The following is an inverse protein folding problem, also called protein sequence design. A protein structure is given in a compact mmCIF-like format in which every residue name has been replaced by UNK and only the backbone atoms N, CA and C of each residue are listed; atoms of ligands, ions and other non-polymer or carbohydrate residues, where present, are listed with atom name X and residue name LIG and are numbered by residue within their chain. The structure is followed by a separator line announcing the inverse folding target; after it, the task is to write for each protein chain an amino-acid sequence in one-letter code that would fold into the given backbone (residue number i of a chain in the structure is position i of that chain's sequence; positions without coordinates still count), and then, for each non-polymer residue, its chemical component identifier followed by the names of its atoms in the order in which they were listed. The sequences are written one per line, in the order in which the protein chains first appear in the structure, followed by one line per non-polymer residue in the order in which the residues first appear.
data_IF_292881828973
#
_entry.id   IF_292881828973
#
_cell.length_a   1.000
_cell.length_b   1.000
_cell.length_c   1.000
_cell.angle_alpha   90.00
_cell.angle_beta   90.00
_cell.angle_gamma   90.00
#
_symmetry.space_group_name_H-M   'P 1'
#
loop_
_entity.id
_entity.type
_entity.pdbx_description
1 polymer ?
#
# COMPACT_ATOMS: atom_id res chain seq x y z
N UNK A 1 18.54 -31.34 -30.29
CA UNK A 1 19.65 -30.64 -30.36
C UNK A 1 19.15 -29.25 -29.06
N UNK A 2 20.02 -29.20 -28.32
CA UNK A 2 19.83 -28.02 -27.23
C UNK A 2 20.11 -26.83 -28.06
N UNK A 3 19.28 -25.99 -28.28
CA UNK A 3 19.62 -24.52 -28.56
C UNK A 3 20.65 -23.90 -27.80
N UNK A 4 21.48 -23.08 -27.61
CA UNK A 4 21.82 -22.59 -26.73
C UNK A 4 21.63 -21.16 -27.05
N UNK A 5 20.57 -20.97 -26.26
CA UNK A 5 19.94 -19.56 -25.97
C UNK A 5 21.07 -18.73 -25.36
N UNK A 6 22.02 -17.61 -25.66
CA UNK A 6 23.03 -16.62 -25.24
C UNK A 6 22.02 -15.69 -25.29
N UNK A 7 20.73 -15.33 -25.20
CA UNK A 7 20.59 -13.61 -25.43
C UNK A 7 21.17 -13.05 -24.36
N UNK A 8 21.82 -12.04 -24.82
CA UNK A 8 22.64 -10.77 -23.96
C UNK A 8 21.08 -10.25 -23.48
N UNK A 9 21.44 -9.29 -22.09
CA UNK A 9 20.81 -8.41 -21.19
C UNK A 9 19.99 -7.81 -21.80
N UNK A 10 20.48 -7.00 -22.73
CA UNK A 10 20.21 -5.60 -23.62
C UNK A 10 19.32 -6.31 -24.64
N UNK A 11 19.46 -7.51 -25.08
CA UNK A 11 18.15 -8.11 -26.36
C UNK A 11 17.34 -8.13 -25.49
N UNK A 12 17.49 -9.34 -24.24
CA UNK A 12 16.06 -9.11 -23.26
C UNK A 12 15.61 -7.82 -23.04
N UNK A 13 15.88 -7.03 -22.55
CA UNK A 13 15.02 -5.59 -22.01
C UNK A 13 14.55 -5.36 -23.33
N UNK A 14 15.29 -5.02 -24.45
CA UNK A 14 14.29 -4.83 -26.01
C UNK A 14 13.08 -6.05 -26.36
N UNK A 15 12.92 -6.43 -25.92
CA UNK A 15 11.79 -7.84 -26.55
C UNK A 15 10.95 -7.77 -25.30
N UNK A 16 11.70 -7.84 -24.08
CA UNK A 16 10.37 -7.04 -23.11
C UNK A 16 9.62 -5.58 -23.49
N UNK A 17 9.85 -4.49 -24.09
CA UNK A 17 9.30 -2.95 -24.18
C UNK A 17 8.84 -3.98 -25.71
N UNK A 18 9.10 -4.05 -26.51
CA UNK A 18 8.25 -4.82 -27.95
C UNK A 18 7.01 -5.59 -27.76
N UNK A 19 7.60 -6.22 -26.77
CA UNK A 19 6.07 -7.17 -26.03
C UNK A 19 5.00 -5.94 -25.41
N UNK A 20 5.40 -5.48 -24.27
CA UNK A 20 4.36 -4.14 -24.25
C UNK A 20 3.74 -3.40 -25.32
N UNK A 21 4.78 -3.05 -26.27
CA UNK A 21 4.20 -2.39 -27.60
C UNK A 21 3.44 -3.20 -28.55
N UNK A 22 3.84 -4.21 -28.50
CA UNK A 22 2.84 -5.31 -29.22
C UNK A 22 1.37 -5.46 -28.91
N UNK A 23 0.91 -5.10 -27.22
CA UNK A 23 0.05 -4.85 -26.45
C UNK A 23 -0.72 -4.05 -26.62
N UNK A 24 -0.56 -2.46 -27.61
CA UNK A 24 -1.10 -1.45 -27.27
C UNK A 24 -0.53 -0.42 -26.39
N UNK A 25 0.41 -0.92 -25.40
CA UNK A 25 1.11 0.07 -24.45
C UNK A 25 2.18 0.26 -24.62
N UNK A 26 2.76 1.79 -23.87
CA UNK A 26 4.39 2.51 -24.09
C UNK A 26 5.18 1.61 -22.99
N UNK A 27 6.48 1.19 -22.94
CA UNK A 27 7.38 1.02 -22.28
C UNK A 27 8.20 1.60 -21.62
N UNK A 28 8.17 2.21 -20.34
CA UNK A 28 8.83 2.95 -19.75
C UNK A 28 9.93 2.52 -18.68
N UNK A 29 11.24 1.90 -19.13
CA UNK A 29 12.37 1.25 -18.32
C UNK A 29 12.64 2.45 -17.48
N UNK A 30 12.97 1.96 -16.55
CA UNK A 30 13.53 3.09 -15.38
C UNK A 30 14.59 2.51 -14.91
N UNK A 31 15.66 4.14 -14.93
CA UNK A 31 16.94 3.53 -14.39
C UNK A 31 17.36 5.36 -14.05
N UNK A 32 18.28 5.21 -13.23
CA UNK A 32 18.91 6.21 -12.82
C UNK A 32 20.69 6.28 -13.45
N UNK A 33 20.71 7.68 -13.90
CA UNK A 33 21.63 7.91 -14.58
C UNK A 33 22.85 9.10 -14.14
N UNK A 34 23.92 9.27 -14.36
CA UNK A 34 24.39 10.95 -13.92
C UNK A 34 23.59 11.89 -13.31
N UNK A 35 23.44 11.04 -12.35
CA UNK A 35 22.35 12.07 -10.99
C UNK A 35 21.52 12.59 -11.55
N UNK A 36 20.55 12.06 -12.27
CA UNK A 36 19.25 12.08 -12.47
C UNK A 36 18.11 10.72 -12.53
N UNK A 37 17.04 11.05 -12.82
CA UNK A 37 15.90 9.62 -12.50
C UNK A 37 15.82 9.60 -14.68
N UNK A 38 15.34 8.47 -14.98
CA UNK A 38 15.09 8.22 -16.63
C UNK A 38 13.66 7.53 -16.14
N UNK A 39 12.93 7.94 -16.68
CA UNK A 39 11.49 7.10 -16.87
C UNK A 39 11.47 6.85 -18.50
N UNK A 40 11.37 5.87 -19.01
CA UNK A 40 11.27 5.51 -20.52
C UNK A 40 13.13 5.39 -21.12
N UNK A 41 13.90 4.74 -21.37
CA UNK A 41 15.09 4.83 -21.98
C UNK A 41 15.50 4.34 -23.37
N UNK A 42 16.62 5.60 -23.82
CA UNK A 42 16.90 4.99 -24.81
C UNK A 42 17.54 3.45 -25.25
N UNK A 43 17.41 3.27 -26.61
CA UNK A 43 18.57 2.26 -27.02
C UNK A 43 19.80 2.06 -26.48
N UNK A 44 20.71 3.14 -25.98
CA UNK A 44 21.98 3.40 -25.91
C UNK A 44 21.88 3.33 -24.08
N UNK A 45 21.17 3.77 -23.53
CA UNK A 45 20.81 3.82 -22.17
C UNK A 45 20.45 2.20 -21.58
N UNK A 46 19.32 1.90 -22.39
CA UNK A 46 18.81 -0.01 -22.00
C UNK A 46 20.44 -0.71 -22.45
N UNK A 47 21.18 -0.38 -23.27
CA UNK A 47 22.64 -1.46 -23.01
C UNK A 47 23.38 -0.80 -22.19
N UNK A 48 23.59 0.64 -22.16
CA UNK A 48 24.23 1.28 -20.48
C UNK A 48 24.29 0.78 -19.39
N UNK A 49 22.68 0.25 -19.19
CA UNK A 49 22.57 -0.09 -17.44
C UNK A 49 22.46 -1.55 -17.86
N UNK A 50 22.60 -2.51 -18.78
CA UNK A 50 22.69 -3.85 -19.46
C UNK A 50 23.89 -4.43 -18.83
N UNK A 51 24.81 -3.68 -19.67
CA UNK A 51 26.37 -4.31 -19.78
C UNK A 51 27.21 -3.70 -18.38
N UNK A 52 26.76 -2.61 -18.12
CA UNK A 52 27.79 -1.77 -16.89
C UNK A 52 27.81 -2.64 -15.85
N UNK A 53 29.22 -3.10 -15.67
CA UNK A 53 30.17 -3.75 -14.23
C UNK A 53 29.85 -2.69 -13.19
N UNK A 54 29.87 -1.31 -13.16
CA UNK A 54 29.83 -0.82 -11.71
C UNK A 54 28.02 -0.46 -11.74
N UNK A 55 27.34 -0.55 -12.46
CA UNK A 55 26.27 -0.22 -11.73
C UNK A 55 25.33 -1.07 -10.97
N UNK A 56 25.40 -0.07 -10.04
CA UNK A 56 24.41 -0.36 -8.35
C UNK A 56 23.09 -0.58 -8.14
N UNK A 57 22.46 -1.34 -7.25
CA UNK A 57 21.20 -2.39 -7.48
C UNK A 57 20.74 -0.55 -5.98
N UNK A 58 19.70 -0.21 -6.68
CA UNK A 58 19.01 0.65 -5.95
C UNK A 58 17.82 0.21 -5.80
N UNK A 59 17.60 0.72 -4.41
CA UNK A 59 16.55 0.48 -3.17
C UNK A 59 15.86 1.85 -3.05
N UNK A 60 14.74 1.93 -2.86
CA UNK A 60 14.20 3.12 -2.30
C UNK A 60 14.87 4.45 -1.38
N UNK A 61 15.62 3.55 -0.35
CA UNK A 61 16.73 4.48 0.89
C UNK A 61 17.26 4.83 -0.18
N UNK A 62 18.26 4.32 -1.69
CA UNK A 62 19.77 4.24 -2.00
C UNK A 62 19.20 5.01 -2.86
N UNK A 63 18.17 5.90 -3.81
CA UNK A 63 17.76 6.84 -4.59
C UNK A 63 18.82 8.12 -4.22
N UNK A 64 18.33 9.18 -3.31
CA UNK A 64 19.21 10.08 -3.16
C UNK A 64 20.76 10.02 -3.02
N UNK A 65 21.36 8.99 -2.53
CA UNK A 65 22.53 8.29 -2.75
C UNK A 65 22.72 8.17 -3.74
N UNK A 66 22.21 7.49 -4.87
CA UNK A 66 22.78 6.95 -5.93
C UNK A 66 22.75 8.27 -7.10
N UNK A 67 21.99 9.17 -6.36
CA UNK A 67 21.48 10.11 -7.89
C UNK A 67 22.62 11.49 -7.25
N UNK A 68 23.17 11.71 -6.02
CA UNK A 68 24.36 12.42 -5.46
C UNK A 68 25.71 11.97 -5.76
N UNK A 69 25.59 10.77 -6.19
CA UNK A 69 27.09 10.31 -6.66
C UNK A 69 26.87 10.14 -7.80
N UNK A 70 26.35 10.48 -8.68
CA UNK A 70 26.09 10.45 -10.33
C UNK A 70 25.87 9.02 -10.87
N UNK A 71 25.97 7.60 -10.08
CA UNK A 71 26.28 6.35 -10.35
C UNK A 71 25.35 6.13 -11.37
N UNK A 72 25.67 5.41 -11.98
CA UNK A 72 24.45 4.24 -13.29
C UNK A 72 23.76 3.37 -11.85
N UNK A 73 22.63 3.47 -11.61
CA UNK A 73 21.71 2.31 -10.96
C UNK A 73 20.84 1.92 -11.47
N UNK A 74 20.51 0.68 -11.21
CA UNK A 74 19.41 -0.71 -11.75
C UNK A 74 18.79 -0.45 -10.37
N UNK A 75 17.43 0.06 -10.56
CA UNK A 75 16.25 0.48 -9.62
C UNK A 75 15.73 -1.65 -9.53
N UNK A 76 15.49 -1.45 -8.09
CA UNK A 76 14.61 -2.23 -7.39
C UNK A 76 13.42 -2.40 -7.75
N UNK A 77 12.26 -3.53 -7.50
CA UNK A 77 10.96 -3.18 -7.63
C UNK A 77 10.09 -1.89 -6.81
N UNK A 78 10.85 -1.97 -5.63
CA UNK A 78 10.95 -0.89 -4.50
C UNK A 78 10.99 0.77 -5.24
N UNK A 79 12.10 0.74 -5.94
CA UNK A 79 12.70 2.14 -6.26
C UNK A 79 11.41 2.43 -7.22
N UNK A 80 11.26 1.11 -7.93
CA UNK A 80 10.60 1.31 -9.79
C UNK A 80 9.37 1.85 -9.55
N UNK A 81 8.92 1.44 -8.34
CA UNK A 81 7.38 1.62 -8.17
C UNK A 81 7.29 3.24 -7.71
N UNK A 82 7.92 3.56 -6.99
CA UNK A 82 8.43 4.61 -6.18
C UNK A 82 8.33 5.72 -7.34
N UNK A 83 9.12 5.59 -8.03
CA UNK A 83 9.48 6.52 -9.15
C UNK A 83 8.47 6.30 -10.34
N UNK A 84 7.66 5.05 -10.53
CA UNK A 84 7.12 4.79 -11.71
C UNK A 84 5.88 5.83 -11.09
N UNK A 85 5.15 5.65 -9.77
CA UNK A 85 4.16 6.20 -9.47
C UNK A 85 4.53 8.18 -9.23
N UNK A 86 5.61 8.59 -8.92
CA UNK A 86 5.93 9.59 -9.20
C UNK A 86 5.85 10.21 -10.42
N UNK A 87 5.94 9.30 -11.73
CA UNK A 87 6.13 9.80 -13.24
C UNK A 87 3.93 9.91 -13.69
N UNK A 88 3.02 8.99 -12.47
CA UNK A 88 1.93 8.94 -12.95
C UNK A 88 1.62 7.25 -13.64
N UNK A 89 2.72 6.57 -13.61
CA UNK A 89 2.81 5.06 -13.94
C UNK A 89 1.74 4.43 -13.16
N UNK A 90 0.75 3.58 -13.44
CA UNK A 90 0.06 3.08 -12.99
C UNK A 90 -0.19 1.75 -12.96
N UNK A 91 0.80 1.21 -13.96
CA UNK A 91 1.01 -0.18 -14.08
C UNK A 91 2.14 -0.67 -14.35
N UNK A 92 3.19 -1.42 -13.48
CA UNK A 92 4.42 -1.87 -13.75
C UNK A 92 4.54 -3.66 -13.86
N UNK A 93 5.55 -4.17 -14.93
CA UNK A 93 5.65 -5.31 -15.03
C UNK A 93 6.98 -5.88 -14.68
N UNK A 94 7.17 -7.21 -14.05
CA UNK A 94 8.28 -7.79 -13.49
C UNK A 94 8.75 -9.03 -13.13
N UNK A 95 9.65 -9.42 -13.38
CA UNK A 95 9.82 -11.15 -13.23
C UNK A 95 9.06 -11.35 -12.17
N UNK A 96 9.42 -11.45 -10.48
CA UNK A 96 8.99 -11.72 -9.20
C UNK A 96 9.37 -10.63 -8.22
N UNK A 97 8.43 -9.83 -7.45
CA UNK A 97 8.84 -9.30 -6.18
C UNK A 97 10.08 -9.58 -5.29
N UNK A 98 10.69 -9.06 -4.70
CA UNK A 98 11.47 -9.40 -2.95
C UNK A 98 9.87 -9.73 -2.30
N UNK A 99 10.53 -10.26 -1.03
CA UNK A 99 9.58 -11.08 0.18
C UNK A 99 10.08 -11.43 1.28
N UNK A 100 9.38 -11.97 2.28
CA UNK A 100 10.10 -12.80 3.04
C UNK A 100 10.98 -13.59 2.78
N UNK A 101 12.52 -13.46 2.86
CA UNK A 101 13.27 -14.33 3.29
C UNK A 101 12.90 -15.47 4.07
N UNK A 102 13.33 -17.08 3.58
CA UNK A 102 13.66 -18.08 4.36
C UNK A 102 14.19 -17.72 5.78
N UNK A 103 14.00 -18.55 7.07
CA UNK A 103 14.60 -18.21 8.21
C UNK A 103 14.34 -16.66 8.58
N UNK A 104 13.18 -16.23 8.36
CA UNK A 104 12.87 -14.57 9.38
C UNK A 104 13.08 -14.40 10.52
N UNK A 105 12.54 -15.91 10.83
CA UNK A 105 12.45 -15.65 12.43
C UNK A 105 13.70 -15.37 13.23
N UNK A 106 14.82 -15.39 12.47
CA UNK A 106 16.04 -15.69 13.23
C UNK A 106 16.64 -14.10 12.87
N UNK A 107 16.77 -13.72 11.06
CA UNK A 107 17.41 -12.55 10.38
C UNK A 107 16.64 -11.27 10.34
N UNK A 108 14.95 -11.54 10.21
CA UNK A 108 14.58 -10.48 9.82
C UNK A 108 14.76 -10.08 8.72
N UNK A 109 15.06 -10.50 7.55
CA UNK A 109 15.61 -10.47 6.43
C UNK A 109 13.92 -10.21 5.71
N UNK A 110 13.79 -9.13 5.16
CA UNK A 110 12.10 -8.93 4.63
C UNK A 110 12.90 -7.91 3.63
N UNK A 111 12.36 -7.74 2.47
CA UNK A 111 12.43 -6.81 1.39
C UNK A 111 11.99 -5.78 1.13
N UNK A 112 12.76 -4.81 1.07
CA UNK A 112 11.79 -3.42 0.75
C UNK A 112 11.07 -3.30 0.22
N UNK A 113 10.95 -4.33 -0.95
CA UNK A 113 9.75 -4.51 -2.03
C UNK A 113 8.04 -4.53 -1.35
N UNK A 114 8.20 -5.28 0.01
CA UNK A 114 6.91 -5.36 0.34
C UNK A 114 6.49 -3.81 0.98
N UNK A 115 7.68 -3.50 1.82
CA UNK A 115 7.13 -1.56 2.42
C UNK A 115 6.91 -0.51 1.75
N UNK A 116 7.24 -0.92 0.28
CA UNK A 116 6.83 -0.07 -0.77
C UNK A 116 5.48 -0.67 -1.11
N UNK A 117 5.13 -2.01 -1.31
CA UNK A 117 3.73 -2.48 -1.87
C UNK A 117 2.53 -1.63 -0.81
N UNK A 118 3.07 -1.44 0.61
CA UNK A 118 2.09 -0.91 1.71
C UNK A 118 1.64 0.46 1.50
N UNK A 119 2.71 1.59 0.41
CA UNK A 119 2.07 2.91 0.20
C UNK A 119 2.00 3.34 -0.77
N UNK A 120 2.49 2.69 -1.96
CA UNK A 120 2.48 3.12 -3.41
C UNK A 120 1.39 2.25 -4.36
N UNK A 121 0.55 3.12 -4.18
CA UNK A 121 -0.75 2.32 -5.06
C UNK A 121 -0.05 2.45 -6.75
N UNK A 122 0.55 1.50 -7.25
CA UNK A 122 0.91 0.59 -8.61
C UNK A 122 0.59 -0.46 -8.75
N UNK A 123 0.12 -1.46 -9.17
CA UNK A 123 -0.06 -2.76 -9.68
C UNK A 123 1.14 -2.69 -10.17
N UNK A 124 1.69 -4.14 -9.59
CA UNK A 124 2.93 -4.88 -9.85
C UNK A 124 2.31 -6.37 -10.61
N UNK A 125 2.64 -6.31 -12.04
CA UNK A 125 2.60 -7.49 -12.48
C UNK A 125 4.00 -8.60 -12.58
N UNK A 126 3.57 -9.62 -11.91
CA UNK A 126 4.82 -10.50 -11.37
C UNK A 126 4.34 -12.12 -11.67
N UNK A 127 5.14 -12.95 -11.74
CA UNK A 127 4.95 -14.52 -11.36
C UNK A 127 5.28 -14.90 -9.97
N UNK A 128 4.54 -13.85 -9.15
CA UNK A 128 4.18 -13.92 -7.60
C UNK A 128 6.41 -13.32 -6.99
N UNK A 129 6.49 -14.44 -6.22
CA UNK A 129 7.50 -13.71 -5.35
C UNK A 129 8.83 -15.04 -5.65
N UNK A 130 9.86 -14.01 -5.93
CA UNK A 130 10.99 -15.40 -6.15
C UNK A 130 10.87 -16.37 -5.55
N UNK A 131 11.69 -16.89 -6.47
CA UNK A 131 11.62 -18.94 -5.13
C UNK A 131 12.45 -19.17 -4.77
N UNK A 132 13.44 -17.93 -4.25
CA UNK A 132 14.38 -17.87 -2.71
C UNK A 132 13.78 -17.87 -1.37
N UNK A 133 12.71 -17.39 -1.42
CA UNK A 133 11.87 -16.92 -1.07
C UNK A 133 10.77 -17.45 0.07
N UNK A 134 10.94 -17.06 1.26
CA UNK A 134 9.03 -17.99 2.09
C UNK A 134 8.15 -17.35 1.24
N UNK A 135 7.31 -18.24 0.50
CA UNK A 135 6.50 -17.20 -0.08
C UNK A 135 4.81 -17.75 0.82
N UNK A 136 4.63 -18.44 1.70
CA UNK A 136 3.51 -18.28 2.55
C UNK A 136 4.08 -16.99 3.53
N UNK A 137 4.94 -17.16 4.02
CA UNK A 137 5.15 -15.59 5.03
C UNK A 137 5.28 -14.27 3.98
N UNK A 138 5.39 -14.46 3.23
CA UNK A 138 5.13 -13.24 2.04
C UNK A 138 3.61 -12.89 1.73
N UNK A 139 2.98 -13.94 1.59
CA UNK A 139 1.55 -13.70 1.60
C UNK A 139 0.49 -13.06 2.74
N UNK A 140 0.83 -14.05 3.51
CA UNK A 140 1.02 -13.48 5.51
C UNK A 140 0.84 -12.14 5.23
N UNK A 141 2.19 -11.30 5.25
CA UNK A 141 3.10 -10.41 5.04
C UNK A 141 1.92 -9.10 4.49
N UNK A 142 1.70 -9.29 3.03
CA UNK A 142 0.71 -8.82 1.95
C UNK A 142 -0.48 -8.25 3.00
N UNK A 143 -1.08 -9.90 3.35
CA UNK A 143 -2.33 -9.93 3.56
C UNK A 143 -2.38 -8.78 5.27
N UNK A 144 -1.46 -8.81 6.11
CA UNK A 144 -1.60 -8.06 7.40
C UNK A 144 -1.14 -6.23 6.66
N UNK A 145 -0.59 -5.93 5.93
CA UNK A 145 -0.43 -4.75 5.31
C UNK A 145 -1.54 -4.49 4.27
N UNK A 146 -2.46 -5.19 4.44
CA UNK A 146 -3.94 -4.76 3.00
C UNK A 146 -2.93 -4.19 1.66
N UNK A 147 -2.36 -5.12 1.38
CA UNK A 147 -1.55 -5.19 0.23
C UNK A 147 -2.68 -6.01 -0.53
N UNK A 148 -3.48 -6.24 -1.73
CA UNK A 148 -4.22 -6.66 -2.73
C UNK A 148 -3.28 -7.70 -2.99
N UNK A 149 -3.60 -8.99 -3.09
CA UNK A 149 -2.92 -9.61 -4.25
C UNK A 149 -3.96 -10.33 -4.57
N UNK A 150 -3.93 -10.53 -6.26
CA UNK A 150 -4.66 -11.19 -6.83
C UNK A 150 -4.30 -11.83 -7.54
N UNK A 151 -4.56 -13.42 -7.92
CA UNK A 151 -3.94 -14.26 -8.49
C UNK A 151 -5.03 -14.19 -10.08
N UNK A 152 -3.98 -14.19 -11.03
CA UNK A 152 -4.45 -14.12 -12.73
C UNK A 152 -4.67 -15.63 -13.53
N UNK A 153 -5.73 -16.19 -13.63
CA UNK A 153 -5.64 -17.33 -13.81
C UNK A 153 -7.16 -17.94 -12.82
N UNK A 154 -7.77 -19.50 -13.42
CA UNK A 154 -8.56 -20.03 -13.13
C UNK A 154 -8.63 -20.74 -11.49
N UNK A 155 -7.72 -20.93 -10.99
CA UNK A 155 -7.63 -21.30 -9.91
C UNK A 155 -7.05 -20.42 -8.66
N UNK A 156 -6.93 -20.31 -7.21
CA UNK A 156 -6.88 -19.29 -6.47
C UNK A 156 -5.69 -19.98 -5.83
N UNK A 157 -3.96 -20.05 -6.61
CA UNK A 157 -3.16 -20.60 -6.30
C UNK A 157 -1.87 -19.58 -6.56
N UNK A 158 -1.21 -19.20 -5.06
CA UNK A 158 -0.01 -18.21 -5.49
C UNK A 158 0.88 -18.71 -6.00
N UNK A 159 1.33 -17.96 -7.62
CA UNK A 159 2.52 -18.37 -8.25
C UNK A 159 3.84 -18.94 -7.36
N UNK A 160 4.65 -19.88 -7.56
CA UNK A 160 6.10 -20.02 -7.24
C UNK A 160 7.23 -19.28 -7.95
N UNK A 161 6.95 -18.53 -8.63
CA UNK A 161 7.90 -18.35 -9.98
C UNK A 161 8.38 -18.77 -11.07
N UNK A 162 8.74 -20.17 -10.55
CA UNK A 162 9.17 -21.29 -12.20
C UNK A 162 8.39 -22.05 -11.94
N UNK A 163 7.50 -21.98 -10.70
CA UNK A 163 6.26 -22.94 -10.36
C UNK A 163 4.85 -22.51 -10.08
N UNK A 164 4.05 -23.35 -10.68
CA UNK A 164 2.47 -22.71 -10.91
C UNK A 164 1.94 -23.18 -10.09
N UNK A 165 2.13 -24.46 -9.10
CA UNK A 165 1.29 -24.55 -8.43
C UNK A 165 2.28 -24.38 -6.28
N UNK A 166 1.88 -23.95 -5.61
CA UNK A 166 2.46 -23.70 -4.29
C UNK A 166 0.96 -24.21 -3.72
N UNK A 167 1.39 -24.38 -2.23
CA UNK A 167 0.39 -24.31 -1.13
C UNK A 167 -0.37 -22.74 -0.95
N UNK A 168 0.70 -21.59 -1.59
CA UNK A 168 -0.24 -20.55 -1.08
C UNK A 168 -1.25 -19.58 -1.73
N UNK A 169 -2.33 -19.02 -1.15
CA UNK A 169 -3.33 -18.44 -2.39
C UNK A 169 -2.99 -16.90 -1.58
N UNK A 170 -3.67 -16.42 -3.28
CA UNK A 170 -3.81 -15.02 -2.78
C UNK A 170 -5.38 -15.08 -1.97
N UNK A 171 -5.49 -13.10 -2.07
CA UNK A 171 -6.70 -12.57 -0.95
C UNK A 171 -7.84 -12.99 -2.30
N UNK A 172 -7.74 -12.91 -4.08
CA UNK A 172 -8.65 -12.72 -4.91
C UNK A 172 -7.69 -13.27 -5.93
N UNK A 173 -8.76 -13.96 -7.46
CA UNK A 173 -8.38 -14.96 -7.93
C UNK A 173 -9.74 -14.33 -9.26
N UNK A 174 -8.91 -14.09 -10.49
CA UNK A 174 -9.57 -13.44 -11.70
C UNK A 174 -9.06 -13.73 -13.17
N UNK A 175 -9.65 -14.51 -13.94
CA UNK A 175 -9.37 -14.39 -15.35
C UNK A 175 -9.81 -13.17 -16.29
N UNK A 176 -10.32 -12.27 -15.62
CA UNK A 176 -11.06 -10.94 -16.03
C UNK A 176 -10.03 -9.65 -15.98
N UNK A 177 -8.92 -9.56 -16.43
CA UNK A 177 -8.11 -7.96 -16.82
C UNK A 177 -9.05 -6.75 -16.34
N UNK A 178 -10.53 -6.80 -16.87
CA UNK A 178 -11.73 -5.48 -16.74
C UNK A 178 -11.72 -5.29 -14.87
N UNK A 179 -11.88 -6.64 -14.86
CA UNK A 179 -12.09 -6.76 -13.06
C UNK A 179 -10.91 -6.36 -12.34
N UNK A 180 -9.32 -6.44 -12.87
CA UNK A 180 -8.34 -5.70 -12.05
C UNK A 180 -8.22 -4.19 -12.21
N UNK A 181 -8.83 -3.86 -13.63
CA UNK A 181 -9.13 -2.61 -13.96
C UNK A 181 -10.18 -2.09 -12.79
N UNK A 182 -10.73 -2.69 -12.91
CA UNK A 182 -12.54 -2.10 -11.51
C UNK A 182 -11.26 -1.85 -10.39
N UNK A 183 -11.10 -2.72 -9.54
CA UNK A 183 -10.04 -2.50 -8.68
C UNK A 183 -9.08 -1.50 -8.32
N UNK A 184 -8.81 -1.19 -9.19
CA UNK A 184 -7.44 -0.13 -9.41
C UNK A 184 -8.52 0.99 -9.53
N UNK A 185 -9.15 1.53 -10.43
CA UNK A 185 -9.81 2.05 -10.39
C UNK A 185 -10.93 2.99 -8.87
N UNK A 186 -11.25 1.64 -8.38
CA UNK A 186 -11.95 1.72 -7.25
C UNK A 186 -10.82 2.16 -6.26
N UNK A 187 -9.60 1.75 -6.09
CA UNK A 187 -8.45 1.85 -4.97
C UNK A 187 -8.08 3.61 -5.48
N UNK A 188 -7.89 4.13 -6.08
CA UNK A 188 -7.84 5.19 -6.93
C UNK A 188 -8.79 5.96 -6.65
N UNK A 189 -10.10 5.75 -6.24
CA UNK A 189 -11.35 7.11 -6.32
C UNK A 189 -11.41 6.93 -4.30
N UNK A 190 -11.07 5.66 -3.92
CA UNK A 190 -11.13 5.80 -2.48
C UNK A 190 -9.62 6.59 -2.22
N UNK A 191 -9.18 6.54 -3.01
CA UNK A 191 -7.51 7.07 -2.35
C UNK A 191 -6.91 6.26 -1.18
N UNK A 192 -6.95 4.57 -1.49
CA UNK A 192 -6.54 3.39 -0.77
C UNK A 192 -5.09 3.95 -1.27
N UNK A 193 -4.10 4.10 -0.21
CA UNK A 193 -2.86 3.66 -0.25
C UNK A 193 -1.95 2.52 0.16
N UNK A 194 -2.13 1.90 -1.21
CA UNK A 194 -1.29 0.50 -1.38
C UNK A 194 -1.41 -0.09 -2.71
N UNK A 195 -0.04 -0.74 -2.70
CA UNK A 195 -0.15 -1.09 -4.41
C UNK A 195 -1.21 -2.55 -4.79
N UNK A 196 -0.99 -2.68 -5.60
CA UNK A 196 -1.93 -4.60 -6.22
C UNK A 196 -0.65 -5.34 -7.12
N UNK A 197 -0.80 -6.74 -6.04
CA UNK A 197 -0.30 -7.63 -6.68
C UNK A 197 -0.95 -8.05 -7.84
N UNK A 198 -0.55 -8.61 -9.21
CA UNK A 198 -0.93 -8.81 -9.78
C UNK A 198 -0.28 -10.44 -10.79
N UNK A 199 -0.64 -11.40 -9.65
CA UNK A 199 0.10 -12.88 -9.67
C UNK A 199 0.07 -13.76 -11.21
N UNK A 200 0.75 -13.55 -11.74
CA UNK A 200 0.37 -14.73 -13.61
C UNK A 200 1.48 -15.67 -13.00
N UNK A 201 0.76 -16.98 -13.43
CA UNK A 201 1.60 -17.99 -13.48
C UNK A 201 2.48 -17.99 -14.79
N UNK A 202 3.34 -18.93 -14.10
CA UNK A 202 4.28 -19.09 -15.40
C UNK A 202 3.28 -19.79 -16.35
N UNK A 203 3.85 -19.47 -17.45
CA UNK A 203 2.81 -20.46 -18.84
C UNK A 203 3.02 -22.13 -19.24
N UNK A 204 1.90 -22.72 -19.22
CA UNK A 204 2.02 -24.23 -19.28
C UNK A 204 3.32 -24.62 -19.98
N UNK A 205 3.43 -24.29 -21.43
CA UNK A 205 4.11 -24.74 -22.01
C UNK A 205 5.65 -24.96 -21.56
N UNK A 206 6.38 -24.21 -20.45
CA UNK A 206 7.59 -23.73 -19.56
C UNK A 206 7.52 -24.51 -18.11
N UNK A 207 5.93 -25.16 -18.01
CA UNK A 207 6.12 -25.89 -16.59
C UNK A 207 6.91 -26.95 -16.35
N UNK A 208 6.89 -27.68 -17.42
CA UNK A 208 8.08 -28.98 -17.15
C UNK A 208 9.54 -28.37 -16.52
N UNK A 209 9.88 -27.71 -16.96
CA UNK A 209 11.50 -27.49 -16.35
C UNK A 209 11.35 -26.71 -14.90
N UNK A 210 10.56 -26.43 -14.31
CA UNK A 210 9.84 -25.87 -12.76
C UNK A 210 10.29 -26.48 -12.00
N UNK A 211 9.84 -28.13 -11.64
CA UNK A 211 10.44 -29.28 -10.85
C UNK A 211 11.94 -29.09 -11.12
N UNK A 212 12.12 -29.13 -11.76
CA UNK A 212 13.98 -29.33 -12.05
C UNK A 212 14.69 -28.03 -11.24
N UNK A 213 13.85 -26.72 -11.70
CA UNK A 213 14.51 -25.43 -11.29
C UNK A 213 14.35 -25.35 -9.40
N UNK A 214 13.36 -26.01 -8.81
CA UNK A 214 12.81 -25.99 -7.65
C UNK A 214 14.23 -26.67 -6.90
N UNK A 215 14.25 -27.69 -7.27
CA UNK A 215 15.47 -28.59 -7.10
C UNK A 215 16.86 -28.13 -6.60
N UNK A 216 16.83 -27.50 -7.86
CA UNK A 216 18.41 -27.08 -7.86
C UNK A 216 18.89 -25.81 -7.01
N UNK A 217 17.13 -24.63 -6.51
CA UNK A 217 17.45 -24.06 -5.41
C UNK A 217 17.42 -24.35 -4.35
N UNK A 218 17.01 -25.54 -3.67
CA UNK A 218 17.25 -26.05 -2.91
C UNK A 218 18.64 -26.24 -2.28
N UNK A 219 19.00 -27.24 -3.35
CA UNK A 219 20.78 -27.20 -3.09
C UNK A 219 21.50 -26.16 -3.04
N UNK A 220 20.77 -24.92 -3.96
CA UNK A 220 21.74 -23.75 -3.76
C UNK A 220 21.69 -22.86 -2.25
N UNK A 221 20.38 -23.84 -1.97
CA UNK A 221 20.60 -22.31 -0.42
C UNK A 221 20.58 -23.33 0.15
N UNK A 222 21.09 -24.45 0.44
CA UNK A 222 21.69 -25.30 1.74
C UNK A 222 23.07 -24.82 1.37
N UNK A 223 23.66 -24.87 -0.35
CA UNK A 223 24.98 -24.26 -0.03
C UNK A 223 25.18 -23.00 0.34
N UNK A 224 24.31 -22.10 0.03
CA UNK A 224 24.58 -20.66 0.54
C UNK A 224 24.69 -20.95 2.51
N UNK A 225 23.90 -21.24 2.83
CA UNK A 225 23.82 -21.54 4.53
C UNK A 225 24.93 -22.35 5.16
N UNK A 226 25.68 -22.96 4.37
CA UNK A 226 26.99 -24.31 4.60
C UNK A 226 28.07 -22.80 4.15
N UNK A 227 28.36 -21.98 3.64
CA UNK A 227 28.91 -21.09 3.14
C UNK A 227 28.61 -19.47 3.96
N UNK A 228 28.01 -19.79 5.11
CA UNK A 228 27.49 -18.73 5.22
C UNK A 228 27.53 -17.00 4.92
N UNK A 229 26.70 -17.24 3.69
CA UNK A 229 26.20 -16.15 2.89
C UNK A 229 24.86 -15.67 3.56
N UNK A 230 25.02 -14.25 3.64
CA UNK A 230 23.81 -13.41 4.09
C UNK A 230 23.67 -12.10 3.60
N UNK A 231 22.17 -11.82 4.03
CA UNK A 231 21.73 -10.42 3.12
C UNK A 231 21.63 -10.35 1.75
N UNK A 232 22.33 -9.29 1.27
CA UNK A 232 22.48 -8.52 -0.04
C UNK A 232 23.07 -9.90 -1.26
N UNK A 233 24.38 -10.19 -0.64
CA UNK A 233 24.84 -11.42 -1.53
C UNK A 233 24.22 -12.66 -1.19
N UNK A 234 22.99 -13.37 -0.82
CA UNK A 234 22.45 -14.29 -1.11
C UNK A 234 21.56 -14.45 -2.07
N UNK A 235 21.14 -13.37 -2.78
CA UNK A 235 19.79 -13.73 -4.43
C UNK A 235 21.38 -13.65 -5.65
N UNK A 236 22.16 -12.76 -5.56
CA UNK A 236 23.11 -12.93 -6.34
C UNK A 236 23.64 -14.48 -6.41
N UNK A 237 24.22 -14.76 -5.48
CA UNK A 237 24.83 -16.29 -5.30
C UNK A 237 23.87 -17.33 -5.91
N UNK A 238 22.73 -17.53 -5.15
CA UNK A 238 21.12 -17.90 -5.76
C UNK A 238 20.88 -18.28 -6.92
N UNK A 239 20.71 -17.06 -7.62
CA UNK A 239 20.34 -17.07 -9.46
C UNK A 239 21.56 -17.39 -10.02
N UNK A 240 23.35 -17.13 -9.44
CA UNK A 240 24.03 -17.58 -10.41
C UNK A 240 24.62 -19.27 -10.04
N UNK A 241 24.26 -19.82 -8.84
CA UNK A 241 24.02 -21.12 -8.52
C UNK A 241 22.59 -21.91 -9.29
N UNK A 242 21.84 -21.65 -9.13
CA UNK A 242 20.71 -22.42 -9.80
C UNK A 242 20.83 -21.99 -11.95
N UNK A 243 21.16 -21.19 -12.10
CA UNK A 243 21.74 -21.03 -13.28
C UNK A 243 22.46 -22.47 -13.98
N UNK A 244 23.88 -22.88 -13.29
CA UNK A 244 24.97 -23.47 -13.19
C UNK A 244 24.53 -24.59 -12.96
N UNK A 245 23.73 -24.99 -12.11
CA UNK A 245 22.54 -26.60 -11.56
C UNK A 245 21.83 -26.88 -12.66
N UNK A 246 20.88 -25.85 -13.68
CA UNK A 246 20.50 -25.89 -14.69
C UNK A 246 20.75 -26.15 -15.81
N UNK A 247 21.95 -25.92 -15.53
CA UNK A 247 22.48 -25.49 -17.59
C UNK A 247 22.26 -24.73 -18.51
N UNK A 248 21.61 -23.46 -17.86
CA UNK A 248 21.14 -22.46 -18.62
C UNK A 248 19.38 -22.30 -18.54
N UNK A 249 18.69 -23.63 -18.38
CA UNK A 249 17.52 -23.46 -18.66
C UNK A 249 16.34 -22.68 -17.60
N UNK A 250 17.42 -22.14 -16.37
CA UNK A 250 16.11 -21.06 -15.68
C UNK A 250 16.36 -19.72 -16.33
N UNK A 251 17.88 -19.28 -17.05
CA UNK A 251 17.28 -18.28 -17.72
C UNK A 251 16.18 -17.87 -18.84
N UNK A 252 16.34 -19.16 -19.63
CA UNK A 252 15.25 -19.15 -20.75
C UNK A 252 13.62 -19.66 -20.02
N UNK A 253 13.49 -19.78 -19.30
CA UNK A 253 12.19 -19.56 -18.37
C UNK A 253 12.18 -18.54 -17.47
N UNK A 254 13.02 -17.51 -17.52
CA UNK A 254 12.92 -16.33 -16.78
C UNK A 254 12.63 -15.49 -17.32
N UNK A 255 13.32 -15.59 -18.70
CA UNK A 255 12.75 -14.35 -20.31
C UNK A 255 11.60 -15.10 -20.53
N UNK A 256 11.09 -15.99 -20.41
CA UNK A 256 9.34 -16.32 -20.04
C UNK A 256 8.80 -15.99 -19.63
N UNK A 257 9.04 -16.22 -18.54
CA UNK A 257 8.40 -15.63 -17.46
C UNK A 257 8.11 -14.25 -17.52
N UNK A 258 9.11 -13.53 -17.47
CA UNK A 258 9.28 -12.05 -17.94
C UNK A 258 8.51 -11.39 -18.69
N UNK A 259 8.59 -11.93 -20.18
CA UNK A 259 7.42 -11.95 -21.17
C UNK A 259 5.75 -12.07 -21.16
N UNK A 260 5.83 -13.00 -20.72
CA UNK A 260 4.25 -13.49 -20.21
C UNK A 260 3.80 -12.37 -19.22
N UNK A 261 4.40 -11.39 -18.04
CA UNK A 261 3.90 -10.74 -16.85
C UNK A 261 4.29 -9.16 -18.55
N UNK A 262 5.28 -8.87 -18.88
CA UNK A 262 4.59 -8.00 -19.89
C UNK A 262 4.14 -7.74 -20.91
N UNK A 263 3.28 -8.68 -21.08
CA UNK A 263 2.49 -8.91 -21.86
C UNK A 263 1.13 -8.72 -21.36
N UNK A 264 0.65 -9.20 -20.30
CA UNK A 264 -0.28 -9.30 -19.18
C UNK A 264 -0.04 -7.46 -18.84
N UNK A 265 1.27 -7.41 -18.58
CA UNK A 265 1.19 -5.57 -18.24
C UNK A 265 0.94 -4.99 -19.09
N UNK A 266 1.27 -4.81 -20.55
CA UNK A 266 0.73 -3.82 -21.42
C UNK A 266 -1.02 -4.11 -21.25
N UNK A 267 -1.34 -5.13 -21.58
CA UNK A 267 -2.74 -5.47 -21.55
C UNK A 267 -3.67 -4.67 -20.77
N UNK A 268 -3.20 -4.98 -19.39
CA UNK A 268 -3.78 -4.21 -18.12
C UNK A 268 -3.77 -2.53 -18.68
N UNK A 269 -2.35 -2.52 -19.02
CA UNK A 269 -2.36 -0.68 -18.97
C UNK A 269 -3.04 -0.34 -19.82
N UNK A 270 -2.79 -1.26 -21.24
CA UNK A 270 -4.24 -0.34 -22.31
C UNK A 270 -5.36 -0.35 -21.86
N UNK A 271 -6.01 -1.30 -21.21
CA UNK A 271 -7.54 -1.57 -20.72
C UNK A 271 -7.64 -0.09 -19.67
N UNK A 272 -6.79 -0.10 -19.04
CA UNK A 272 -6.99 1.12 -17.59
C UNK A 272 -6.80 2.28 -18.55
N UNK A 273 -5.75 2.70 -19.48
CA UNK A 273 -6.05 3.94 -20.16
C UNK A 273 -7.61 4.36 -21.18
N UNK A 274 -8.03 3.24 -21.74
CA UNK A 274 -9.40 2.88 -22.12
C UNK A 274 -10.61 2.84 -21.12
N UNK A 275 -10.53 2.97 -19.81
CA UNK A 275 -11.55 2.84 -18.65
C UNK A 275 -12.21 4.53 -18.74
N UNK A 276 -13.70 3.99 -18.98
CA UNK A 276 -14.20 5.18 -18.75
C UNK A 276 -15.16 4.99 -17.35
N UNK A 277 -14.87 3.84 -16.74
CA UNK A 277 -15.09 3.85 -15.49
C UNK A 277 -15.59 4.82 -14.29
N UNK A 278 -17.52 5.13 -14.15
CA UNK A 278 -17.74 6.83 -13.24
C UNK A 278 -16.99 5.99 -12.17
N UNK A 279 -17.05 7.24 -11.59
CA UNK A 279 -16.30 7.60 -9.97
C UNK A 279 -17.55 7.05 -8.90
N UNK A 280 -17.40 6.44 -8.24
CA UNK A 280 -18.45 5.12 -7.15
C UNK A 280 -18.99 6.78 -6.14
N UNK A 281 -20.41 7.10 -6.42
CA UNK A 281 -21.04 7.75 -5.85
C UNK A 281 -21.22 6.84 -3.91
N UNK A 282 -20.21 7.81 -3.07
CA UNK A 282 -20.43 7.88 -1.89
C UNK A 282 -22.21 7.79 -1.80
N UNK A 283 -23.55 6.78 -1.25
CA UNK A 283 -24.77 7.16 -1.66
C UNK A 283 -24.96 6.63 -0.10
N UNK A 284 -24.36 8.36 0.84
CA UNK A 284 -25.13 8.27 1.67
C UNK A 284 -26.49 8.85 1.26
N UNK A 285 -27.60 8.93 1.94
CA UNK A 285 -29.05 9.26 1.01
C UNK A 285 -28.80 10.90 2.01
N UNK A 286 -28.32 11.96 0.82
CA UNK A 286 -28.72 12.98 1.18
C UNK A 286 -29.98 13.25 0.37
N UNK A 287 -30.77 13.19 1.12
CA UNK A 287 -32.16 14.28 0.65
C UNK A 287 -31.95 15.56 0.61
N UNK A 288 -31.23 16.22 -0.44
CA UNK A 288 -31.24 17.47 -0.85
C UNK A 288 -30.94 17.33 -2.25
N UNK A 289 -31.93 18.38 -2.91
CA UNK A 289 -31.46 18.86 -4.62
C UNK A 289 -30.13 19.99 -4.55
N UNK A 290 -29.78 19.35 -5.10
CA UNK A 290 -28.21 20.29 -5.26
C UNK A 290 -28.47 21.54 -5.86
N UNK A 291 -27.88 22.31 -5.08
CA UNK A 291 -27.12 23.57 -5.91
C UNK A 291 -26.33 24.12 -5.78
N UNK A 292 -25.73 24.56 -6.98
CA UNK A 292 -24.31 24.57 -7.48
C UNK A 292 -23.41 25.63 -6.64
N UNK A 293 -22.23 25.37 -6.45
CA UNK A 293 -21.30 25.81 -6.19
C UNK A 293 -21.32 26.23 -4.44
N UNK A 294 -20.71 24.77 -3.39
CA UNK A 294 -21.22 25.44 -1.99
C UNK A 294 -19.12 25.42 -1.63
N UNK A 295 -18.57 26.29 -0.77
CA UNK A 295 -17.58 26.44 -0.28
C UNK A 295 -17.29 25.09 0.91
N UNK A 296 -16.12 24.35 1.24
CA UNK A 296 -16.15 23.47 2.08
C UNK A 296 -16.54 24.03 3.23
N UNK A 297 -17.09 22.94 4.00
CA UNK A 297 -17.49 23.23 5.21
C UNK A 297 -16.85 23.48 6.31
N UNK A 298 -16.68 24.66 7.18
CA UNK A 298 -16.14 24.88 8.33
C UNK A 298 -16.37 23.80 9.29
N UNK A 299 -15.52 23.02 9.83
CA UNK A 299 -15.38 21.70 10.53
C UNK A 299 -14.93 22.41 12.11
N UNK A 300 -15.31 22.50 13.58
CA UNK A 300 -14.70 22.89 14.51
C UNK A 300 -14.62 21.06 14.95
N UNK A 301 -13.43 20.87 15.47
CA UNK A 301 -13.48 19.24 16.49
C UNK A 301 -13.46 19.73 18.02
N UNK A 302 -14.22 19.52 19.09
CA UNK A 302 -13.99 19.53 20.06
C UNK A 302 -13.35 18.69 20.76
N UNK A 303 -12.40 18.10 21.69
CA UNK A 303 -12.13 17.07 22.51
C UNK A 303 -11.74 16.11 21.23
N UNK A 304 -10.64 15.66 21.44
CA UNK A 304 -9.68 14.54 20.46
C UNK A 304 -8.61 14.03 21.54
N UNK A 305 -8.73 12.94 21.94
CA UNK A 305 -7.75 12.22 22.49
C UNK A 305 -7.31 10.80 21.31
N UNK A 306 -6.27 11.28 20.20
CA UNK A 306 -6.44 9.96 19.14
C UNK A 306 -6.75 9.88 18.19
N UNK A 307 -6.91 10.91 17.09
CA UNK A 307 -7.37 10.82 15.89
C UNK A 307 -5.81 10.13 15.17
N UNK A 308 -5.10 9.28 15.29
CA UNK A 308 -5.06 8.96 13.78
C UNK A 308 -5.22 8.95 12.75
N UNK A 309 -5.49 10.17 12.05
CA UNK A 309 -5.87 10.25 10.60
C UNK A 309 -4.82 10.63 9.99
N UNK A 310 -4.08 9.77 9.21
CA UNK A 310 -3.25 10.26 7.71
C UNK A 310 -4.27 10.96 6.78
N UNK A 311 -4.42 11.89 6.65
CA UNK A 311 -5.30 12.83 5.75
C UNK A 311 -3.97 13.85 5.16
N UNK A 312 -3.44 13.25 4.10
CA UNK A 312 -2.83 13.69 3.21
C UNK A 312 -3.74 14.63 2.24
N UNK A 313 -3.25 16.08 3.00
CA UNK A 313 -3.76 17.17 2.03
C UNK A 313 -2.54 18.31 1.71
N UNK A 314 -2.75 18.93 0.65
CA UNK A 314 -1.65 19.31 -0.29
C UNK A 314 -2.00 21.33 0.52
N UNK A 315 -3.02 21.26 1.76
CA UNK A 315 -3.16 22.22 2.65
C UNK A 315 -2.64 22.55 3.63
N UNK A 316 -2.10 23.74 4.29
CA UNK A 316 -1.21 23.29 5.63
C UNK A 316 -2.41 23.36 6.61
N UNK A 317 -3.34 22.29 6.70
CA UNK A 317 -3.92 22.20 7.64
C UNK A 317 -3.89 22.33 9.02
N UNK A 318 -2.32 22.23 9.25
CA UNK A 318 -1.69 22.55 10.74
C UNK A 318 -2.53 23.70 11.42
N UNK A 319 -3.05 24.16 11.67
CA UNK A 319 -3.61 25.51 12.83
C UNK A 319 -3.33 25.10 13.95
N UNK A 320 -2.52 25.51 14.50
CA UNK A 320 -2.18 25.18 16.02
C UNK A 320 -2.02 26.72 17.04
N UNK A 321 -2.78 27.63 16.35
CA UNK A 321 -2.85 28.84 16.80
C UNK A 321 -3.53 28.92 18.18
N UNK A 322 -4.93 27.89 18.08
CA UNK A 322 -5.94 27.82 19.61
C UNK A 322 -5.78 26.56 19.81
N UNK A 323 -4.44 25.81 19.88
CA UNK A 323 -3.96 24.71 21.13
C UNK A 323 -3.18 25.55 22.23
N UNK A 324 -4.59 25.11 23.71
CA UNK A 324 -3.65 25.13 24.74
C UNK A 324 -2.64 24.38 25.07
N UNK A 325 -2.04 24.54 25.66
CA UNK A 325 -0.66 23.63 26.43
C UNK A 325 -0.97 23.72 27.62
N UNK A 326 -1.21 22.68 28.90
CA UNK A 326 -1.18 22.35 29.77
C UNK A 326 0.19 21.74 30.30
N UNK A 327 0.41 22.41 31.57
CA UNK A 327 1.84 22.31 32.09
C UNK A 327 2.05 21.85 33.70
N UNK A 328 0.94 21.76 33.97
CA UNK A 328 0.65 20.03 35.07
C UNK A 328 0.04 19.33 34.66
N UNK A 329 -0.25 18.50 33.32
CA UNK A 329 -0.62 17.41 33.29
C UNK A 329 0.24 16.64 32.50
N UNK A 330 0.83 15.58 31.97
CA UNK A 330 1.27 14.16 31.43
C UNK A 330 0.63 14.29 30.34
N UNK A 331 1.07 14.03 28.93
CA UNK A 331 0.43 13.97 27.75
C UNK A 331 -0.63 12.31 27.96
N UNK A 332 -1.39 12.06 27.64
CA UNK A 332 -2.09 10.79 27.89
C UNK A 332 -1.52 9.88 27.05
N UNK A 333 -2.23 8.81 27.45
CA UNK A 333 -1.33 7.56 27.06
C UNK A 333 -2.27 6.58 26.87
N UNK A 334 -1.84 5.74 25.79
CA UNK A 334 -2.84 4.85 25.53
C UNK A 334 -2.04 3.51 25.17
N UNK A 335 -2.46 1.78 25.71
CA UNK A 335 -1.60 1.11 26.16
C UNK A 335 -3.28 -0.14 25.20
N UNK A 336 -2.46 -0.58 23.99
CA UNK A 336 -3.74 -1.70 23.15
C UNK A 336 -3.24 -2.79 23.57
N UNK A 337 -3.65 -4.07 24.15
CA UNK A 337 -3.56 -5.65 23.89
C UNK A 337 -4.27 -6.38 23.29
N UNK A 338 -3.08 -6.90 22.62
CA UNK A 338 -3.30 -7.64 21.37
C UNK A 338 -3.45 -8.80 21.66
N UNK A 339 -4.31 -9.74 21.04
CA UNK A 339 -4.40 -10.94 21.09
C UNK A 339 -4.78 -11.43 20.25
N UNK A 340 -4.01 -12.36 19.38
CA UNK A 340 -4.28 -12.81 17.86
C UNK A 340 -4.87 -11.70 16.68
N UNK A 341 -3.96 -10.94 16.61
CA UNK A 341 -4.34 -9.66 16.01
C UNK A 341 -5.36 -8.71 16.37
N UNK A 342 -6.17 -8.98 17.21
CA UNK A 342 -7.24 -8.15 17.93
C UNK A 342 -6.67 -7.38 18.85
N UNK A 343 -7.00 -6.17 19.04
CA UNK A 343 -7.40 -5.35 20.33
C UNK A 343 -8.37 -6.10 21.18
N UNK A 344 -7.87 -6.93 22.43
CA UNK A 344 -8.85 -7.11 23.68
C UNK A 344 -9.16 -6.28 24.09
N UNK A 345 -8.45 -5.10 24.83
CA UNK A 345 -8.41 -4.39 26.12
C UNK A 345 -7.35 -2.96 25.62
N UNK A 346 -7.81 -2.08 25.84
CA UNK A 346 -7.47 -0.80 25.53
C UNK A 346 -7.22 0.08 27.47
N UNK A 347 -6.24 -0.35 27.73
CA UNK A 347 -5.62 0.79 28.94
C UNK A 347 -5.21 2.22 28.52
N UNK A 348 -6.16 2.88 29.14
CA UNK A 348 -6.27 4.56 28.37
C UNK A 348 -5.66 5.10 29.88
N UNK A 349 -4.80 6.29 29.94
CA UNK A 349 -4.47 7.10 30.82
C UNK A 349 -4.57 8.53 30.65
N UNK A 350 -5.69 8.64 30.29
CA UNK A 350 -6.34 10.40 29.50
C UNK A 350 -6.95 11.14 30.31
N UNK A 351 -7.60 10.65 31.58
CA UNK A 351 -8.51 10.75 32.46
C UNK A 351 -8.32 12.45 32.62
N UNK A 352 -7.18 13.05 33.14
CA UNK A 352 -7.74 14.38 33.68
C UNK A 352 -7.31 15.35 32.79
N UNK A 353 -6.56 15.44 31.48
CA UNK A 353 -6.44 16.15 30.69
C UNK A 353 -7.94 16.71 29.53
N UNK A 354 -8.72 15.47 29.62
CA UNK A 354 -9.85 16.14 29.16
C UNK A 354 -10.49 16.60 29.55
N UNK A 355 -10.59 16.19 31.69
CA UNK A 355 -11.45 17.27 32.06
C UNK A 355 -11.38 18.82 32.34
N UNK A 356 -10.25 19.08 31.28
CA UNK A 356 -9.50 20.43 31.23
C UNK A 356 -10.37 20.89 29.92
N UNK A 357 -11.26 20.30 29.11
CA UNK A 357 -11.90 20.58 28.05
C UNK A 357 -13.00 21.16 28.86
N UNK A 358 -13.22 21.98 29.36
CA UNK A 358 -14.31 22.77 30.18
C UNK A 358 -15.41 23.50 29.62
N UNK A 359 -16.27 24.19 30.02
CA UNK A 359 -18.10 24.72 29.13
C UNK A 359 -17.45 26.40 29.32
N UNK A 360 -16.65 26.73 30.04
CA UNK A 360 -15.89 28.13 29.99
C UNK A 360 -14.88 27.80 29.00
N UNK A 361 -14.09 26.89 28.44
CA UNK A 361 -12.76 26.47 27.37
C UNK A 361 -13.83 26.72 26.15
N UNK A 362 -15.20 25.96 26.29
CA UNK A 362 -15.85 25.95 24.77
C UNK A 362 -16.56 26.79 24.50
N UNK A 363 -16.73 28.33 25.71
CA UNK A 363 -17.69 29.46 25.68
C UNK A 363 -16.41 30.68 24.89
N UNK A 364 -15.37 30.45 25.37
CA UNK A 364 -14.31 31.21 25.23
C UNK A 364 -14.03 31.32 23.87
N UNK A 365 -14.34 29.99 23.21
CA UNK A 365 -14.28 29.90 21.60
C UNK A 365 -15.13 30.08 21.16
N UNK A 366 -16.59 30.48 21.42
CA UNK A 366 -17.55 30.24 21.13
C UNK A 366 -17.63 31.40 19.54
N UNK A 367 -16.65 32.05 19.31
CA UNK A 367 -16.59 32.59 17.73
C UNK A 367 -16.18 31.51 17.06
N UNK A 368 -15.39 30.55 17.30
CA UNK A 368 -15.09 29.41 16.29
C UNK A 368 -16.34 28.92 15.84
N UNK A 369 -16.90 28.02 17.23
CA UNK A 369 -18.56 27.48 16.92
C UNK A 369 -19.31 28.45 16.02
N UNK A 370 -19.89 29.49 16.51
CA UNK A 370 -20.86 29.81 15.85
C UNK A 370 -20.11 30.59 14.10
N UNK A 371 -19.44 30.08 13.76
CA UNK A 371 -18.86 30.02 11.97
C UNK A 371 -18.70 29.00 11.53
N UNK A 372 -19.12 27.69 12.76
CA UNK A 372 -18.87 26.02 11.64
C UNK A 372 -20.31 25.69 11.29
N UNK A 373 -20.08 24.68 9.98
CA UNK A 373 -21.07 24.28 9.37
C UNK A 373 -21.40 23.31 10.52
N UNK A 374 -20.46 22.76 11.08
CA UNK A 374 -20.61 21.18 11.81
C UNK A 374 -19.89 21.50 13.07
N UNK A 375 -19.76 21.37 14.23
CA UNK A 375 -19.19 20.70 15.29
C UNK A 375 -18.88 19.56 15.87
N UNK A 376 -18.12 18.74 15.46
CA UNK A 376 -17.59 17.12 15.91
C UNK A 376 -17.35 17.56 17.51
N UNK A 377 -17.94 16.79 18.76
CA UNK A 377 -16.98 16.51 19.51
C UNK A 377 -17.09 14.79 19.70
N UNK A 378 -16.47 14.39 21.01
CA UNK A 378 -15.36 13.10 21.23
C UNK A 378 -16.67 13.46 22.87
N UNK A 379 -17.00 11.40 22.87
CA UNK A 379 -17.50 11.19 24.28
C UNK A 379 -16.82 10.95 25.62
N UNK A 380 -15.50 11.34 25.19
CA UNK A 380 -14.73 11.33 26.53
C UNK A 380 -14.88 12.55 27.27
N UNK A 381 -15.36 13.83 26.74
CA UNK A 381 -15.14 15.40 27.25
C UNK A 381 -16.33 15.02 28.42
N UNK A 382 -16.19 16.02 29.72
CA UNK A 382 -17.17 16.22 30.46
C UNK A 382 -18.56 16.30 30.27
N UNK A 383 -19.98 16.26 30.70
CA UNK A 383 -21.27 15.77 30.29
C UNK A 383 -21.90 17.18 30.60
N UNK A 384 -21.30 18.66 31.11
CA UNK A 384 -21.09 19.41 31.55
C UNK A 384 -20.68 20.28 29.43
N UNK A 385 -19.74 19.92 29.68
CA UNK A 385 -19.14 20.46 27.96
C UNK A 385 -19.83 20.05 27.03
N UNK A 386 -20.45 18.60 27.09
CA UNK A 386 -21.29 18.25 26.06
C UNK A 386 -22.47 18.85 26.08
N UNK A 387 -23.33 19.09 27.41
CA UNK A 387 -24.01 20.38 26.81
C UNK A 387 -24.16 21.52 26.39
N UNK A 388 -23.15 21.93 26.86
CA UNK A 388 -22.44 23.68 26.83
C UNK A 388 -22.30 23.36 24.79
N UNK A 389 -22.28 22.78 24.26
CA UNK A 389 -21.27 22.56 22.93
C UNK A 389 -22.73 22.49 22.09
N UNK A 390 -23.92 21.40 22.36
CA UNK A 390 -25.29 21.45 22.21
C UNK A 390 -25.98 22.41 21.79
N UNK A 391 -25.88 23.57 23.60
CA UNK A 391 -26.55 24.30 23.89
C UNK A 391 -26.09 25.69 22.76
N UNK A 392 -24.79 26.01 22.53
CA UNK A 392 -24.22 26.58 21.38
C UNK A 392 -24.36 26.45 20.32
N UNK A 393 -23.87 25.07 19.71
CA UNK A 393 -24.67 24.54 18.32
C UNK A 393 -26.13 24.53 18.01
N UNK A 394 -26.89 24.41 18.86
CA UNK A 394 -28.41 24.81 18.76
C UNK A 394 -28.51 26.03 18.33
N UNK A 395 -27.88 27.38 19.29
CA UNK A 395 -28.00 28.71 19.29
C UNK A 395 -27.70 29.36 18.16
N UNK A 396 -26.43 28.67 17.52
CA UNK A 396 -26.30 28.91 16.00
C UNK A 396 -26.58 28.91 14.88
N UNK A 397 -27.24 27.34 14.82
CA UNK A 397 -28.01 26.56 14.04
C UNK A 397 -27.05 25.99 13.39
N UNK A 398 -26.28 25.27 14.10
CA UNK A 398 -24.91 24.97 13.75
C UNK A 398 -25.42 23.27 14.23
N UNK A 399 -24.57 22.42 13.10
CA UNK A 399 -24.75 21.11 12.97
C UNK A 399 -23.67 20.12 14.53
N UNK A 400 -24.41 19.74 15.34
CA UNK A 400 -23.56 18.60 15.99
C UNK A 400 -23.42 17.45 15.66
N UNK A 401 -22.59 16.95 15.70
CA UNK A 401 -22.14 15.53 15.80
C UNK A 401 -21.13 15.07 16.64
N UNK A 402 -21.86 14.18 16.88
CA UNK A 402 -21.45 13.38 18.73
C UNK A 402 -20.87 11.95 18.05
N UNK A 403 -19.19 11.61 18.93
CA UNK A 403 -18.75 10.49 18.57
C UNK A 403 -18.97 9.84 19.86
N UNK A 404 -19.66 8.52 19.83
CA UNK A 404 -19.69 7.58 21.24
C UNK A 404 -18.20 6.83 21.01
N UNK A 405 -17.65 6.84 22.01
CA UNK A 405 -16.21 5.85 22.14
C UNK A 405 -16.61 4.58 22.69
N UNK A 406 -17.32 4.65 23.71
CA UNK A 406 -18.14 3.56 24.48
C UNK A 406 -19.71 3.77 25.03
N UNK A 407 -20.17 2.28 25.21
CA UNK A 407 -21.91 2.60 25.84
C UNK A 407 -21.54 3.94 27.12
N UNK A 408 -20.53 3.95 27.56
CA UNK A 408 -21.19 4.80 29.17
C UNK A 408 -20.74 6.54 28.76
N UNK A 409 -19.96 6.70 27.56
CA UNK A 409 -20.42 7.53 27.15
C UNK A 409 -21.15 7.86 26.12
N UNK A 410 -21.82 7.09 25.30
CA UNK A 410 -23.42 7.42 24.85
C UNK A 410 -24.39 7.60 25.82
N UNK A 411 -24.29 6.64 26.59
CA UNK A 411 -25.39 7.30 28.02
C UNK A 411 -25.35 9.12 28.11
N UNK A 412 -24.31 9.72 27.83
CA UNK A 412 -23.96 11.06 28.69
C UNK A 412 -24.69 12.35 27.68
N UNK A 413 -25.42 11.73 26.62
CA UNK A 413 -26.26 12.52 25.78
C UNK A 413 -27.87 12.38 26.32
N UNK A 414 -27.92 11.44 27.11
CA UNK A 414 -29.26 11.09 27.81
C UNK A 414 -29.21 11.75 28.97
N UNK A 415 -27.73 12.65 29.53
CA UNK A 415 -28.03 12.52 31.39
C UNK A 415 -28.69 14.15 31.05
N UNK A 416 -28.73 14.88 29.89
CA UNK A 416 -29.12 16.59 29.69
C UNK A 416 -30.10 16.76 28.62
N UNK A 417 -31.13 17.46 28.53
CA UNK A 417 -32.42 17.74 27.36
C UNK A 417 -31.65 18.60 26.17
N UNK A 418 -31.11 17.23 25.09
CA UNK A 418 -30.51 17.73 24.31
C UNK A 418 -29.87 16.98 23.23
N UNK A 419 -30.16 15.91 23.23
CA UNK A 419 -29.95 14.69 22.24
C UNK A 419 -30.58 14.39 21.00
N UNK A 420 -32.07 15.49 20.72
CA UNK A 420 -33.04 15.44 19.62
C UNK A 420 -32.06 16.86 19.00
N UNK A 421 -31.10 17.33 19.53
CA UNK A 421 -30.42 18.72 18.75
C UNK A 421 -29.06 18.35 18.28
N UNK A 422 -28.98 17.11 18.28
CA UNK A 422 -27.62 16.52 17.84
C UNK A 422 -28.10 15.83 16.42
N UNK A 423 -27.44 16.43 15.43
CA UNK A 423 -27.75 16.06 14.02
C UNK A 423 -27.07 14.64 13.71
N UNK A 424 -25.86 14.19 14.19
CA UNK A 424 -25.19 13.33 13.45
C UNK A 424 -24.57 12.47 14.58
N UNK A 425 -24.66 11.06 14.87
CA UNK A 425 -24.29 9.97 15.94
C UNK A 425 -23.28 9.08 15.18
N UNK A 426 -22.61 8.86 15.30
CA UNK A 426 -20.93 7.36 14.83
C UNK A 426 -20.51 6.54 15.41
N UNK A 427 -21.65 6.23 16.34
CA UNK A 427 -21.51 4.84 17.02
C UNK A 427 -21.21 3.45 16.14
N UNK A 428 -20.07 2.73 16.85
CA UNK A 428 -20.11 1.61 16.85
C UNK A 428 -20.66 0.54 16.91
N UNK A 429 -20.77 -0.69 16.55
CA UNK A 429 -21.74 -1.72 16.15
C UNK A 429 -22.50 -1.97 17.54
N UNK A 430 -21.71 -2.14 18.82
CA UNK A 430 -21.92 -2.23 20.04
C UNK A 430 -22.72 -1.09 20.85
N UNK A 431 -22.07 0.29 20.49
CA UNK A 431 -23.17 1.27 21.27
C UNK A 431 -24.81 1.69 20.29
N UNK A 432 -24.86 1.30 18.71
CA UNK A 432 -25.76 1.15 17.97
C UNK A 432 -27.01 0.18 18.89
N UNK A 433 -26.98 -0.70 19.39
CA UNK A 433 -27.16 -1.94 20.19
C UNK A 433 -27.99 -1.49 21.14
N UNK A 434 -27.44 -0.38 21.80
CA UNK A 434 -28.35 0.02 23.02
C UNK A 434 -28.88 1.79 22.79
N UNK A 435 -28.43 1.67 21.93
CA UNK A 435 -29.50 3.44 20.94
C UNK A 435 -30.97 2.79 21.04
#
# INVERSE_FOLDING_TARGET
MKVKWEIGKTLAAKLLEDTVRSEGSEPATIALFDGRIHIGLSNEQLARIAESKEAVKVSRRDIAYALNKGVVGGTTVAATMYLAHMAGIRVFATGGIGGVHRGVDQTLDISADLIELMRTPVTVVCAGVKSILDIPKTVEFLETHSVNCIVFGKRNVFPGFFTQETQARAQYCTEDLNEVVRNIEMSENLRLEAGTILACPIPDELQGDGQTIENAIQVALDEAKSKNIISKDVTPFLLARVNQLTGGESMRINIGLLQNNARIGGRLARLLSESELPRPRIVGKSTHQASTTKKPPKIVVVGATIVDVEAVSNENVKDSSNVELIKDLPTAKYMSVNVGGEVRFGISAIGDIVKKISPEVISSHESLLSSADFILFDGNIPTQTIERIVELSTFYNRKAWFEPTDIAKLCKIFEFDGMERIQVISPNANEFRQM
#
